data_IF_838186149847
#
_entry.id   IF_838186149847
#
_cell.length_a   1.000
_cell.length_b   1.000
_cell.length_c   1.000
_cell.angle_alpha   90.00
_cell.angle_beta   90.00
_cell.angle_gamma   90.00
#
_symmetry.space_group_name_H-M   'P 1'
#
loop_
_entity.id
_entity.type
_entity.pdbx_description
1 polymer ?
#
# COMPACT_ATOMS: atom_id res chain seq x y z
N UNK A 1 -27.03 -15.95 8.79
CA UNK A 1 -26.39 -16.42 8.10
C UNK A 1 -25.19 -15.20 8.45
N UNK A 2 -24.04 -15.14 9.00
CA UNK A 2 -23.11 -14.11 9.62
C UNK A 2 -21.98 -14.21 8.27
N UNK A 3 -21.75 -13.01 7.93
CA UNK A 3 -20.70 -12.88 6.77
C UNK A 3 -19.63 -12.69 7.80
N UNK A 4 -18.79 -13.59 7.99
CA UNK A 4 -17.57 -13.39 8.67
C UNK A 4 -16.32 -13.00 7.45
N UNK A 5 -16.50 -11.40 7.83
CA UNK A 5 -15.41 -10.24 7.19
C UNK A 5 -14.23 -10.79 7.87
N UNK A 6 -13.33 -11.50 7.11
CA UNK A 6 -11.87 -12.03 7.89
C UNK A 6 -11.21 -11.65 7.65
N UNK A 7 -10.75 -10.61 6.32
CA UNK A 7 -10.25 -9.05 6.45
C UNK A 7 -9.90 -8.12 7.89
N UNK A 8 -9.24 -8.34 8.74
CA UNK A 8 -9.17 -7.85 9.79
C UNK A 8 -8.45 -6.09 9.48
N UNK A 9 -9.49 -5.78 9.48
CA UNK A 9 -9.07 -4.02 9.14
C UNK A 9 -8.30 -3.57 10.16
N UNK A 10 -7.69 -2.71 9.71
CA UNK A 10 -6.41 -1.70 10.50
C UNK A 10 -7.89 -1.06 11.42
N UNK A 11 -7.83 -1.67 12.44
CA UNK A 11 -8.96 -0.50 13.86
C UNK A 11 -8.80 1.21 14.01
N UNK A 12 -7.05 1.13 13.54
CA UNK A 12 -6.96 3.07 13.48
C UNK A 12 -6.54 3.73 12.68
N UNK A 13 -6.99 3.05 11.22
CA UNK A 13 -7.21 4.36 10.08
C UNK A 13 -8.50 4.56 10.36
N UNK A 14 -8.30 6.11 10.84
CA UNK A 14 -9.32 6.78 10.92
C UNK A 14 -10.13 7.49 10.17
N UNK A 15 -8.96 7.63 8.73
CA UNK A 15 -9.05 8.67 7.92
C UNK A 15 -8.95 8.04 6.38
N UNK A 16 -9.96 8.20 5.34
CA UNK A 16 -9.19 7.71 4.35
C UNK A 16 -8.05 7.72 3.24
N UNK A 17 -7.87 8.06 2.30
CA UNK A 17 -6.43 8.16 1.55
C UNK A 17 -6.90 9.89 1.17
N UNK A 18 -8.35 10.53 0.95
CA UNK A 18 -8.42 11.43 1.03
C UNK A 18 -8.19 12.66 2.65
N UNK A 19 -8.17 11.95 3.46
CA UNK A 19 -7.92 12.54 4.72
C UNK A 19 -9.54 13.21 5.32
N UNK A 20 -9.96 12.03 4.79
CA UNK A 20 -12.27 11.76 5.70
C UNK A 20 -12.25 10.66 6.57
N UNK A 21 -12.60 10.86 8.03
CA UNK A 21 -13.25 10.01 8.62
C UNK A 21 -13.51 8.98 8.18
N UNK A 22 -13.20 7.22 7.99
CA UNK A 22 -14.03 6.60 7.38
C UNK A 22 -15.66 6.28 8.19
N UNK A 23 -15.94 6.16 7.40
CA UNK A 23 -18.01 5.78 8.12
C UNK A 23 -17.87 4.11 8.33
N UNK A 24 -18.61 4.32 9.82
CA UNK A 24 -19.22 2.60 9.25
C UNK A 24 -18.31 1.89 10.12
N UNK A 25 -19.07 0.10 10.55
CA UNK A 25 -18.47 -0.64 11.62
C UNK A 25 -16.94 -1.43 11.05
N UNK A 26 -16.48 -1.30 9.73
CA UNK A 26 -14.92 -1.65 9.20
C UNK A 26 -13.80 -1.67 10.17
N UNK A 27 -14.13 -1.10 11.30
CA UNK A 27 -12.90 -1.03 12.51
C UNK A 27 -13.17 -1.45 13.90
N UNK A 28 -14.09 -2.40 13.64
CA UNK A 28 -14.59 -2.96 15.45
C UNK A 28 -13.28 -4.25 15.88
N UNK A 29 -12.69 -3.37 16.63
CA UNK A 29 -11.86 -4.76 17.25
C UNK A 29 -10.50 -3.14 18.41
N UNK A 30 -9.36 -3.98 18.94
CA UNK A 30 -8.41 -3.48 19.12
C UNK A 30 -7.22 -3.28 18.07
N UNK A 31 -6.32 -2.67 18.44
CA UNK A 31 -5.02 -3.20 17.25
C UNK A 31 -4.18 -4.33 17.43
N UNK A 32 -4.22 -4.90 18.60
CA UNK A 32 -3.49 -6.16 19.01
C UNK A 32 -4.49 -7.43 18.43
N UNK A 33 -5.29 -7.13 18.50
CA UNK A 33 -6.24 -8.05 17.82
C UNK A 33 -6.43 -8.28 16.40
N UNK A 34 -6.47 -7.11 15.85
CA UNK A 34 -6.12 -7.08 14.31
C UNK A 34 -4.99 -7.62 14.34
N UNK A 35 -3.56 -7.42 14.77
CA UNK A 35 -2.18 -7.70 14.50
C UNK A 35 -2.34 -9.28 15.04
N UNK A 36 -2.96 -9.70 16.03
CA UNK A 36 -3.34 -11.07 16.19
C UNK A 36 -3.53 -11.71 14.94
N UNK A 37 -4.61 -11.37 14.39
CA UNK A 37 -5.44 -12.27 12.85
C UNK A 37 -4.02 -12.11 11.82
N UNK A 38 -3.82 -10.65 11.90
CA UNK A 38 -2.85 -10.56 10.57
C UNK A 38 -1.78 -11.38 10.89
N UNK A 39 -1.01 -11.77 11.80
CA UNK A 39 0.25 -12.46 12.50
C UNK A 39 -0.26 -14.09 11.61
N UNK A 40 -1.76 -14.58 12.13
CA UNK A 40 -2.22 -15.83 11.47
C UNK A 40 -2.27 -16.14 9.84
N UNK A 41 -2.40 -14.43 9.28
CA UNK A 41 -2.13 -14.93 7.92
C UNK A 41 -0.96 -14.99 7.19
N UNK A 42 0.23 -14.47 8.04
CA UNK A 42 1.43 -13.40 7.83
C UNK A 42 1.68 -15.69 7.49
N UNK A 43 1.69 -16.17 8.76
CA UNK A 43 2.07 -17.83 9.05
C UNK A 43 1.20 -18.58 8.08
N UNK A 44 0.15 -18.29 7.48
CA UNK A 44 -0.39 -19.29 6.39
C UNK A 44 0.84 -18.44 4.90
N UNK A 45 0.84 -17.47 4.76
CA UNK A 45 1.40 -16.78 3.57
C UNK A 45 2.92 -17.46 3.70
N UNK A 46 4.01 -16.90 4.99
CA UNK A 46 5.06 -17.74 4.70
C UNK A 46 5.16 -19.31 4.79
N UNK A 47 3.88 -20.28 4.56
CA UNK A 47 4.48 -21.68 4.64
C UNK A 47 4.31 -21.83 2.51
N UNK A 48 4.55 -20.58 1.65
CA UNK A 48 4.36 -20.74 0.79
C UNK A 48 5.86 -20.04 0.18
N UNK A 49 7.19 -21.06 0.14
CA UNK A 49 8.70 -21.34 0.41
C UNK A 49 8.84 -20.42 -0.93
N UNK A 50 8.30 -20.98 -2.16
CA UNK A 50 8.20 -20.83 -3.94
C UNK A 50 8.01 -19.71 -4.09
N UNK A 51 6.76 -18.76 -3.79
CA UNK A 51 6.13 -17.37 -4.03
C UNK A 51 7.07 -16.56 -4.61
N UNK A 52 6.94 -16.66 -5.58
CA UNK A 52 7.52 -15.09 -6.73
C UNK A 52 6.65 -14.21 -6.47
N UNK A 53 5.53 -13.76 -6.42
CA UNK A 53 4.78 -12.78 -6.42
C UNK A 53 3.82 -12.90 -5.71
N UNK A 54 4.07 -11.74 -5.19
CA UNK A 54 2.80 -11.55 -3.88
C UNK A 54 1.98 -9.91 -4.67
N UNK A 55 0.20 -10.77 -4.89
CA UNK A 55 -0.57 -9.49 -5.06
C UNK A 55 -1.00 -9.19 -4.06
N UNK A 56 -1.17 -8.37 -3.07
CA UNK A 56 -2.22 -7.93 -2.25
C UNK A 56 -2.99 -6.85 -2.95
N UNK A 57 -2.33 -5.81 -3.32
CA UNK A 57 -3.16 -4.36 -3.59
C UNK A 57 -4.30 -4.98 -4.99
N UNK A 58 -5.10 -3.20 -4.97
CA UNK A 58 -6.06 -3.74 -6.24
C UNK A 58 -4.99 -3.07 -7.97
N UNK A 59 -5.87 -4.44 -9.20
CA UNK A 59 -5.12 -3.87 -10.18
C UNK A 59 -5.73 -2.29 -11.08
N UNK A 60 -4.83 -1.37 -11.30
CA UNK A 60 -5.25 -0.29 -12.30
C UNK A 60 -6.32 -0.65 -13.19
N UNK A 61 -6.41 -1.88 -14.01
CA UNK A 61 -7.50 -1.85 -15.03
C UNK A 61 -8.55 -2.06 -14.84
N UNK A 62 -8.71 -3.23 -13.37
CA UNK A 62 -10.53 -3.31 -13.17
C UNK A 62 -11.35 -2.06 -13.35
N UNK A 63 -10.69 -0.56 -13.29
CA UNK A 63 -10.99 0.35 -12.58
C UNK A 63 -12.01 1.21 -14.23
N UNK A 64 -11.88 0.75 -14.87
CA UNK A 64 -12.63 1.18 -15.89
C UNK A 64 -13.92 1.53 -16.67
N UNK A 65 -14.96 0.43 -15.40
CA UNK A 65 -16.06 1.81 -15.06
C UNK A 65 -16.58 2.79 -14.36
N UNK A 66 -15.69 3.66 -14.74
CA UNK A 66 -16.40 5.21 -13.68
C UNK A 66 -17.47 5.53 -13.20
N UNK A 67 -17.69 4.58 -12.38
CA UNK A 67 -19.13 4.87 -11.45
C UNK A 67 -18.29 5.49 -9.91
N UNK A 68 -18.43 6.81 -10.78
CA UNK A 68 -18.23 7.50 -8.82
C UNK A 68 -19.69 7.63 -8.55
N UNK A 69 -19.26 6.72 -7.31
CA UNK A 69 -20.38 6.57 -6.11
C UNK A 69 -20.26 7.82 -5.43
N UNK A 70 -20.74 9.04 -5.91
CA UNK A 70 -20.88 9.90 -5.29
C UNK A 70 -20.98 9.94 -3.76
N UNK A 71 -21.02 9.52 -2.49
CA UNK A 71 -20.97 9.55 -1.65
C UNK A 71 -21.24 10.85 -0.87
N UNK A 72 -21.88 11.22 0.13
CA UNK A 72 -22.37 12.49 1.06
C UNK A 72 -21.02 12.59 2.11
N UNK A 73 -20.75 13.01 2.18
CA UNK A 73 -19.36 13.51 3.27
C UNK A 73 -20.15 13.95 4.75
N UNK A 74 -19.82 14.41 5.57
CA UNK A 74 -20.27 14.72 7.08
C UNK A 74 -20.84 15.88 6.61
N UNK A 75 -20.58 16.32 5.86
CA UNK A 75 -21.29 18.32 5.30
C UNK A 75 -21.88 18.14 3.95
N UNK A 76 -22.36 17.29 4.00
CA UNK A 76 -23.34 16.53 2.49
C UNK A 76 -23.33 16.42 1.29
N UNK A 77 -21.60 17.12 0.89
CA UNK A 77 -20.91 17.55 0.38
C UNK A 77 -20.64 15.85 -0.99
N UNK A 78 -21.08 15.66 -2.02
CA UNK A 78 -21.15 14.65 -2.31
C UNK A 78 -19.51 14.35 -2.94
N UNK A 79 -18.39 13.19 -2.36
CA UNK A 79 -17.66 12.73 -2.98
C UNK A 79 -17.46 11.26 -3.28
N UNK A 80 -16.24 11.66 -4.28
CA UNK A 80 -16.02 10.01 -4.80
C UNK A 80 -14.79 9.44 -3.59
N UNK A 81 -15.72 8.34 -3.08
CA UNK A 81 -15.10 7.41 -2.39
C UNK A 81 -14.49 6.81 -3.45
N UNK A 82 -12.61 6.50 -3.33
CA UNK A 82 -12.02 5.38 -3.98
C UNK A 82 -12.41 4.57 -3.31
N UNK A 83 -13.61 3.56 -3.72
CA UNK A 83 -13.99 2.31 -3.64
C UNK A 83 -13.10 1.31 -4.11
N UNK A 84 -11.87 1.84 -4.79
CA UNK A 84 -10.54 0.53 -5.02
C UNK A 84 -9.44 0.87 -4.08
N UNK A 85 -9.33 1.83 -3.26
CA UNK A 85 -8.43 2.17 -2.47
C UNK A 85 -9.25 0.96 -1.24
N UNK A 86 -8.03 0.19 -0.84
CA UNK A 86 -7.93 -1.16 0.27
C UNK A 86 -7.75 -0.81 1.67
N UNK A 87 -8.58 -0.06 2.26
CA UNK A 87 -8.50 0.45 3.75
C UNK A 87 -8.71 -0.66 4.46
N UNK A 88 -9.27 -2.16 4.59
CA UNK A 88 -9.48 -3.41 5.14
C UNK A 88 -8.01 -4.40 4.47
N UNK A 89 -6.91 -3.99 4.91
CA UNK A 89 -5.53 -5.01 4.12
C UNK A 89 -4.87 -4.81 5.22
N UNK A 90 -3.74 -6.18 4.94
CA UNK A 90 -3.12 -6.18 6.01
C UNK A 90 -1.73 -4.73 5.64
N UNK A 91 -1.65 -5.00 7.04
CA UNK A 91 -0.59 -3.61 7.39
C UNK A 91 0.61 -3.52 6.89
N UNK A 92 1.50 -4.92 6.52
CA UNK A 92 2.34 -4.79 5.96
C UNK A 92 3.92 -3.71 6.62
N UNK A 93 3.71 -3.78 7.78
CA UNK A 93 4.72 -3.37 8.87
C UNK A 93 5.29 -4.35 9.65
N UNK A 94 6.44 -4.45 10.43
CA UNK A 94 7.04 -4.87 11.12
C UNK A 94 6.33 -5.51 12.57
N UNK A 95 5.74 -4.42 13.13
CA UNK A 95 4.68 -4.94 14.50
C UNK A 95 3.33 -6.23 14.34
N UNK A 96 2.92 -5.63 12.71
CA UNK A 96 1.54 -6.43 12.28
C UNK A 96 2.28 -7.89 11.91
N UNK A 97 3.75 -8.10 11.68
CA UNK A 97 4.45 -9.61 11.64
C UNK A 97 4.78 -9.77 10.39
N UNK A 98 4.99 -8.68 9.28
CA UNK A 98 5.81 -8.88 7.91
C UNK A 98 6.62 -9.66 9.06
N UNK A 99 7.67 -9.46 9.61
CA UNK A 99 8.72 -10.39 9.74
C UNK A 99 8.47 -11.88 9.82
N UNK A 100 7.32 -12.55 9.79
CA UNK A 100 6.96 -13.60 9.59
C UNK A 100 7.28 -14.23 8.41
N UNK A 101 7.29 -13.29 7.23
CA UNK A 101 7.40 -13.45 5.90
C UNK A 101 8.90 -13.88 5.31
N UNK A 102 9.77 -13.83 6.79
CA UNK A 102 11.24 -13.71 6.01
C UNK A 102 11.25 -15.33 5.41
N UNK A 103 10.99 -16.18 5.54
CA UNK A 103 11.20 -17.79 4.87
C UNK A 103 11.26 -17.27 3.10
N UNK A 104 10.36 -16.45 2.31
CA UNK A 104 10.08 -16.28 1.01
C UNK A 104 11.05 -15.70 0.28
N UNK A 105 12.12 -16.53 -0.22
CA UNK A 105 13.34 -16.51 -0.64
C UNK A 105 13.47 -16.59 -1.54
N UNK A 106 12.06 -16.77 -2.22
CA UNK A 106 11.87 -16.67 -3.61
C UNK A 106 11.26 -15.58 -4.45
N UNK A 107 10.56 -14.60 -3.35
CA UNK A 107 10.37 -13.16 -3.53
C UNK A 107 10.83 -12.40 -4.50
N UNK A 108 9.72 -12.18 -5.65
CA UNK A 108 10.82 -11.30 -6.58
C UNK A 108 9.59 -9.68 -6.64
N UNK A 109 8.32 -9.83 -6.73
CA UNK A 109 7.90 -9.12 -6.42
C UNK A 109 6.44 -8.89 -6.04
N UNK A 110 6.42 -8.01 -5.03
CA UNK A 110 5.11 -7.38 -4.03
C UNK A 110 4.49 -6.21 -4.53
N UNK A 111 3.20 -6.78 -4.83
CA UNK A 111 2.57 -5.40 -5.22
C UNK A 111 1.35 -5.37 -4.12
N UNK A 112 1.29 -3.84 -2.90
CA UNK A 112 0.43 -3.18 -2.47
C UNK A 112 -0.20 -1.85 -3.38
N UNK A 113 -0.43 -1.77 -4.54
CA UNK A 113 -1.19 -0.65 -5.11
C UNK A 113 -2.47 -0.92 -4.69
N UNK A 114 -3.17 0.91 -4.69
CA UNK A 114 -4.16 0.86 -3.93
C UNK A 114 -4.12 0.34 -2.62
N UNK A 115 -3.88 0.38 -1.95
CA UNK A 115 -3.57 -0.53 -0.60
C UNK A 115 -3.01 0.75 0.63
N UNK A 116 -3.87 0.75 1.47
CA UNK A 116 -3.67 0.95 2.80
C UNK A 116 -2.22 0.84 4.13
N UNK A 117 -1.24 0.24 3.10
CA UNK A 117 -0.02 0.11 3.71
C UNK A 117 0.88 0.82 4.33
N UNK A 118 1.62 0.12 5.23
CA UNK A 118 2.92 0.48 6.53
C UNK A 118 4.28 0.64 6.56
N UNK A 119 4.09 0.51 4.89
CA UNK A 119 5.49 0.11 4.49
C UNK A 119 6.70 1.43 4.85
N UNK A 120 7.63 1.40 5.87
CA UNK A 120 8.58 2.57 5.98
C UNK A 120 9.57 1.93 5.81
N UNK A 121 10.50 3.18 5.90
CA UNK A 121 12.24 2.37 6.17
C UNK A 121 12.78 1.45 6.58
N UNK A 122 12.25 1.19 7.74
CA UNK A 122 12.52 -0.14 8.31
C UNK A 122 12.12 -1.63 7.77
N UNK A 123 10.87 -1.77 7.45
CA UNK A 123 10.19 -2.33 6.98
C UNK A 123 11.06 -2.83 4.95
N UNK A 124 11.58 -2.02 4.67
CA UNK A 124 11.95 -1.69 3.15
C UNK A 124 13.51 -2.70 3.47
N UNK A 125 14.59 -2.16 4.49
CA UNK A 125 15.80 -2.47 5.18
C UNK A 125 15.19 -3.68 5.01
N UNK A 126 14.42 -4.49 6.15
CA UNK A 126 14.02 -5.70 6.64
C UNK A 126 13.89 -7.25 5.28
N UNK A 127 12.98 -6.16 4.30
CA UNK A 127 12.26 -6.84 3.29
C UNK A 127 14.01 -7.18 2.39
N UNK A 128 14.35 -6.08 1.79
CA UNK A 128 15.95 -6.19 1.22
C UNK A 128 17.15 -7.30 2.09
N UNK A 129 17.21 -7.54 3.31
CA UNK A 129 17.91 -8.48 4.02
C UNK A 129 17.04 -9.51 3.99
N UNK A 130 16.02 -9.92 3.98
CA UNK A 130 15.53 -10.99 3.97
C UNK A 130 14.62 -11.59 2.86
N UNK A 131 14.58 -10.89 1.03
CA UNK A 131 13.83 -11.36 0.48
C UNK A 131 14.79 -11.55 -0.54
N UNK A 132 16.11 -11.83 -0.61
CA UNK A 132 17.21 -11.69 -1.71
C UNK A 132 17.18 -11.32 -3.33
N UNK A 133 16.11 -11.78 -3.25
CA UNK A 133 15.65 -12.04 -4.72
C UNK A 133 14.09 -11.14 -4.97
N UNK A 134 14.33 -10.11 -4.36
CA UNK A 134 13.25 -9.01 -4.25
C UNK A 134 13.68 -8.30 -4.75
N UNK A 135 12.58 -7.97 -6.80
CA UNK A 135 12.97 -7.19 -8.30
C UNK A 135 12.61 -5.95 -7.20
N UNK A 136 11.27 -6.18 -6.90
CA UNK A 136 10.09 -4.96 -6.91
C UNK A 136 9.49 -4.57 -6.26
N UNK A 137 9.10 -3.53 -5.54
CA UNK A 137 7.64 -3.38 -4.37
C UNK A 137 6.35 -2.27 -5.61
N UNK A 138 5.80 -2.82 -6.04
CA UNK A 138 4.75 -1.67 -6.85
C UNK A 138 3.64 -0.88 -5.54
N UNK A 139 3.49 -0.34 -5.73
CA UNK A 139 2.00 0.63 -4.98
C UNK A 139 2.77 1.69 -4.25
N UNK A 140 4.00 1.43 -3.68
CA UNK A 140 4.62 2.58 -2.43
C UNK A 140 4.28 3.90 -2.46
N UNK A 141 4.56 4.56 -3.50
CA UNK A 141 3.83 5.70 -4.18
C UNK A 141 2.53 6.22 -4.66
N UNK A 142 2.23 5.11 -4.62
CA UNK A 142 0.43 5.41 -5.35
C UNK A 142 -0.15 7.00 -4.93
N UNK A 143 -0.26 7.69 -5.75
CA UNK A 143 -1.03 9.23 -5.14
C UNK A 143 -1.93 9.51 -4.75
N UNK A 144 -2.53 8.62 -4.41
CA UNK A 144 -4.07 8.34 -3.32
C UNK A 144 -3.27 8.34 -2.16
N UNK A 145 -2.32 8.08 -2.02
CA UNK A 145 -1.75 7.81 -0.39
C UNK A 145 -1.12 8.84 0.03
N UNK A 146 -0.93 9.83 0.28
CA UNK A 146 0.29 11.16 0.72
C UNK A 146 1.15 10.55 1.77
N UNK A 147 0.03 9.43 2.81
CA UNK A 147 0.87 8.91 3.89
C UNK A 147 1.79 8.07 4.37
N UNK A 148 2.61 8.69 2.69
CA UNK A 148 4.14 7.51 3.29
C UNK A 148 5.36 8.21 4.65
N UNK A 149 5.91 7.55 5.33
CA UNK A 149 6.71 7.59 6.34
C UNK A 149 7.89 8.75 5.86
N UNK A 150 7.96 9.52 6.43
CA UNK A 150 8.68 11.00 6.02
C UNK A 150 10.49 10.22 5.76
N UNK A 151 10.75 10.07 4.56
CA UNK A 151 12.10 10.10 4.33
C UNK A 151 12.20 8.26 3.47
N UNK A 152 11.19 7.58 3.26
CA UNK A 152 10.93 6.27 2.21
C UNK A 152 11.84 6.80 0.83
N UNK A 153 11.22 8.15 0.16
CA UNK A 153 11.86 8.18 -0.94
C UNK A 153 13.29 8.70 -1.23
N UNK A 154 13.33 9.03 0.01
CA UNK A 154 14.89 9.73 -0.04
C UNK A 154 16.00 8.48 0.32
N UNK A 155 15.19 7.62 1.27
CA UNK A 155 16.08 5.82 1.31
C UNK A 155 15.90 5.09 0.17
N UNK A 156 15.27 5.67 -0.80
CA UNK A 156 15.27 4.87 -2.45
C UNK A 156 16.32 5.26 -3.01
N UNK A 157 16.37 6.51 -2.91
CA UNK A 157 17.22 6.99 -4.02
C UNK A 157 18.54 7.15 -3.23
N UNK A 158 18.89 7.20 -1.97
CA UNK A 158 20.24 7.02 -1.44
C UNK A 158 20.73 5.05 -1.55
N UNK A 159 19.62 4.23 -0.98
CA UNK A 159 20.32 3.26 -0.72
C UNK A 159 19.69 2.06 -1.74
N UNK A 160 18.89 2.53 -2.75
CA UNK A 160 18.46 1.07 -4.04
C UNK A 160 18.27 1.87 -5.17
N UNK A 161 19.29 2.24 -5.93
CA UNK A 161 18.83 2.86 -7.00
C UNK A 161 18.13 1.99 -8.43
N UNK A 162 17.89 0.96 -7.93
CA UNK A 162 17.01 -0.40 -8.95
C UNK A 162 15.65 0.06 -8.33
N UNK A 163 15.18 0.83 -7.71
CA UNK A 163 13.54 0.90 -6.92
C UNK A 163 13.49 1.87 -6.95
N UNK A 164 14.61 3.23 -6.37
CA UNK A 164 14.60 4.49 -6.87
C UNK A 164 14.33 4.88 -8.07
N UNK A 165 14.59 4.01 -9.05
CA UNK A 165 14.91 4.78 -10.29
C UNK A 165 13.31 4.63 -11.04
N UNK A 166 12.51 3.62 -11.00
CA UNK A 166 11.33 3.65 -11.26
C UNK A 166 10.30 4.77 -10.62
N UNK A 167 10.71 5.55 -9.13
CA UNK A 167 9.93 6.39 -8.52
C UNK A 167 10.77 7.75 -9.05
N UNK A 168 12.01 7.71 -9.92
CA UNK A 168 12.32 9.14 -9.83
C UNK A 168 12.17 9.70 -11.02
N UNK A 169 11.49 8.72 -12.29
CA UNK A 169 11.19 8.99 -13.40
C UNK A 169 9.91 9.49 -13.32
N UNK A 170 8.89 9.70 -12.68
CA UNK A 170 7.64 10.31 -12.33
C UNK A 170 6.52 9.39 -12.54
N UNK A 171 5.71 9.60 -11.37
CA UNK A 171 3.96 9.46 -12.10
C UNK A 171 3.90 10.91 -12.14
N UNK A 172 3.09 10.98 -13.45
CA UNK A 172 2.57 12.39 -14.17
C UNK A 172 1.91 13.25 -12.75
N UNK A 173 2.28 13.68 -11.99
CA UNK A 173 1.41 14.42 -11.03
C UNK A 173 0.15 15.05 -11.66
N UNK A 174 -0.66 14.69 -12.17
CA UNK A 174 -1.86 15.87 -12.44
C UNK A 174 -1.76 16.85 -11.54
N UNK A 175 -1.76 17.86 -11.91
CA UNK A 175 -2.02 19.19 -11.59
C UNK A 175 -3.76 19.41 -10.95
N UNK A 176 -4.01 19.78 -10.07
CA UNK A 176 -5.76 20.34 -9.92
C UNK A 176 -6.59 20.76 -10.66
N UNK A 177 -5.99 21.19 -12.08
CA UNK A 177 -7.06 21.53 -12.97
C UNK A 177 -6.77 20.32 -14.44
N UNK A 178 -6.39 19.19 -14.06
CA UNK A 178 -6.60 17.87 -14.71
C UNK A 178 -5.69 18.03 -16.49
N UNK A 179 -4.41 18.82 -16.05
CA UNK A 179 -3.98 18.91 -16.99
C UNK A 179 -2.55 18.44 -16.92
N UNK A 180 -2.09 17.13 -17.44
CA UNK A 180 -1.10 16.59 -17.85
C UNK A 180 0.22 17.15 -17.73
N UNK A 181 1.03 17.51 -17.15
CA UNK A 181 2.13 18.54 -16.76
C UNK A 181 3.37 17.31 -17.29
N UNK A 182 4.42 17.04 -17.38
CA UNK A 182 5.43 15.74 -17.81
C UNK A 182 6.28 16.75 -17.59
N UNK A 183 6.73 17.20 -16.57
CA UNK A 183 7.94 17.55 -16.24
C UNK A 183 9.33 16.12 -15.77
N UNK A 184 9.85 16.60 -16.93
CA UNK A 184 11.02 15.02 -17.28
C UNK A 184 12.35 16.08 -16.28
N UNK A 185 12.45 15.63 -15.19
CA UNK A 185 13.76 15.63 -14.43
C UNK A 185 14.68 14.98 -15.53
N UNK A 186 15.71 16.17 -16.27
CA UNK A 186 16.91 15.69 -17.19
C UNK A 186 17.80 15.44 -15.50
N UNK A 187 18.45 14.56 -15.65
CA UNK A 187 19.27 14.07 -15.04
C UNK A 187 20.62 13.71 -15.94
N UNK A 188 21.15 15.16 -15.77
CA UNK A 188 22.25 15.17 -16.68
C UNK A 188 23.82 13.87 -15.69
N UNK A 189 23.61 13.11 -16.85
CA UNK A 189 24.71 12.30 -16.16
C UNK A 189 26.33 13.05 -16.26
N UNK A 190 26.83 12.75 -15.41
CA UNK A 190 28.64 13.25 -15.50
C UNK A 190 29.56 12.69 -16.39
#
# INVERSE_FOLDING_TARGET
>A
MGVLSVAGALPDVKFDHAGYAVKGGLFQGTVEESHRIQRQIYQQLAKLTDLRTLQLGHDYWDSVEFYQDLTPDAQGCLRNIDAYFQLNCLEMSLESGLDLLSGLKEMRLLDVVHMAHRIGVPELEWMRKNWPKLERVVGLFDPGFEILESGVRQWLIDEDPIWGAEYSTGYRTFNATGTCATTYVEYGHP
#
